data_IF_658748806179
#
_entry.id   IF_658748806179
#
_cell.length_a   1.000
_cell.length_b   1.000
_cell.length_c   1.000
_cell.angle_alpha   90.00
_cell.angle_beta   90.00
_cell.angle_gamma   90.00
#
_symmetry.space_group_name_H-M   'P 1'
#
loop_
_entity.id
_entity.type
_entity.pdbx_description
1 polymer ?
#
# COMPACT_ATOMS: atom_id res chain seq x y z
N UNK A 1 30.78 -69.59 -6.94
CA UNK A 1 30.77 -68.40 -6.10
C UNK A 1 30.98 -67.06 -6.83
N UNK A 2 30.45 -66.37 -7.77
CA UNK A 2 29.84 -65.20 -8.75
C UNK A 2 30.14 -64.34 -7.82
N UNK A 3 30.93 -63.18 -8.07
CA UNK A 3 31.26 -61.85 -7.53
C UNK A 3 30.33 -60.87 -8.35
N UNK A 4 29.23 -60.29 -8.51
CA UNK A 4 28.92 -59.08 -9.41
C UNK A 4 30.04 -58.11 -8.94
N UNK A 5 30.26 -57.45 -10.06
CA UNK A 5 31.26 -56.42 -9.88
C UNK A 5 29.95 -55.15 -10.53
N UNK A 6 29.55 -54.60 -9.39
CA UNK A 6 28.74 -53.39 -9.70
C UNK A 6 29.35 -52.15 -10.65
N UNK A 7 29.21 -51.82 -11.28
CA UNK A 7 29.89 -50.54 -12.14
C UNK A 7 29.60 -49.61 -11.74
N UNK A 8 30.43 -49.33 -11.08
CA UNK A 8 30.14 -47.37 -10.44
C UNK A 8 29.97 -46.68 -11.72
N UNK A 9 29.04 -45.71 -11.42
CA UNK A 9 28.69 -44.60 -12.70
C UNK A 9 29.30 -43.40 -12.56
N UNK A 10 29.38 -42.85 -13.47
CA UNK A 10 30.62 -41.89 -13.42
C UNK A 10 29.96 -40.32 -12.05
N UNK A 11 30.09 -40.41 -10.97
CA UNK A 11 29.33 -38.99 -10.22
C UNK A 11 29.41 -37.91 -11.00
N UNK A 12 30.63 -37.55 -11.18
CA UNK A 12 31.52 -36.05 -11.81
C UNK A 12 30.42 -35.54 -12.47
N UNK A 13 29.35 -36.07 -13.66
CA UNK A 13 28.53 -35.20 -14.44
C UNK A 13 26.97 -34.44 -13.66
N UNK A 14 27.09 -35.63 -12.89
CA UNK A 14 25.35 -35.17 -11.95
C UNK A 14 25.98 -33.95 -11.37
N UNK A 15 27.21 -34.36 -10.62
CA UNK A 15 27.67 -33.34 -9.38
C UNK A 15 28.13 -31.97 -10.52
N UNK A 16 28.51 -31.77 -11.36
CA UNK A 16 29.06 -30.83 -12.08
C UNK A 16 27.70 -30.02 -12.75
N UNK A 17 26.22 -30.67 -13.02
CA UNK A 17 25.00 -29.82 -13.42
C UNK A 17 24.37 -29.59 -12.21
N UNK A 18 24.62 -29.92 -11.01
CA UNK A 18 23.89 -29.63 -9.57
C UNK A 18 24.96 -28.18 -8.96
N UNK A 19 26.52 -28.12 -9.70
CA UNK A 19 27.15 -26.80 -9.19
C UNK A 19 26.71 -25.83 -10.03
N UNK A 20 26.44 -26.17 -11.37
CA UNK A 20 25.92 -24.65 -11.92
C UNK A 20 24.92 -24.33 -11.64
N UNK A 21 23.67 -24.96 -11.57
CA UNK A 21 22.54 -24.93 -11.38
C UNK A 21 22.05 -24.06 -9.49
N UNK A 22 23.22 -24.26 -8.53
CA UNK A 22 23.69 -23.48 -7.63
C UNK A 22 24.19 -22.20 -8.01
N UNK A 23 25.26 -22.24 -8.94
CA UNK A 23 25.99 -20.40 -9.24
C UNK A 23 24.88 -19.87 -10.17
N UNK A 24 23.74 -20.61 -10.82
CA UNK A 24 22.60 -19.54 -11.63
C UNK A 24 21.66 -18.72 -10.82
N UNK A 25 21.41 -19.83 -9.86
CA UNK A 25 20.36 -20.06 -8.88
C UNK A 25 21.17 -18.59 -7.87
N UNK A 26 22.12 -18.85 -7.40
CA UNK A 26 22.74 -17.69 -6.26
C UNK A 26 23.28 -16.26 -6.86
N UNK A 27 23.07 -15.96 -8.04
CA UNK A 27 22.77 -15.04 -9.13
C UNK A 27 21.96 -14.30 -9.24
N UNK A 28 20.97 -15.60 -9.43
CA UNK A 28 19.15 -15.24 -10.19
C UNK A 28 18.33 -14.67 -8.38
N UNK A 29 18.70 -15.77 -7.41
CA UNK A 29 17.91 -15.56 -6.34
C UNK A 29 17.75 -14.08 -6.04
N UNK A 30 18.71 -13.12 -5.62
CA UNK A 30 18.82 -11.82 -5.08
C UNK A 30 18.26 -10.77 -6.18
N UNK A 31 18.24 -10.53 -6.96
CA UNK A 31 17.51 -10.09 -8.14
C UNK A 31 16.11 -10.44 -8.20
N UNK A 32 15.81 -12.05 -8.29
CA UNK A 32 14.34 -12.33 -7.85
C UNK A 32 13.75 -11.71 -6.43
N UNK A 33 14.27 -11.87 -5.40
CA UNK A 33 14.54 -11.04 -4.18
C UNK A 33 13.99 -9.87 -4.22
N UNK A 34 14.89 -9.00 -4.59
CA UNK A 34 14.66 -7.41 -4.77
C UNK A 34 13.51 -6.64 -5.76
N UNK A 35 13.16 -7.68 -6.99
CA UNK A 35 11.80 -7.38 -7.77
C UNK A 35 10.82 -7.73 -7.16
N UNK A 36 10.85 -8.67 -5.84
CA UNK A 36 9.70 -8.99 -5.37
C UNK A 36 9.26 -8.40 -4.17
N UNK A 37 10.40 -8.02 -3.20
CA UNK A 37 9.96 -6.91 -2.56
C UNK A 37 9.95 -5.57 -2.88
N UNK A 38 10.07 -4.76 -3.75
CA UNK A 38 9.69 -3.80 -4.81
C UNK A 38 8.27 -4.17 -5.09
N UNK A 39 7.68 -5.18 -5.47
CA UNK A 39 6.78 -5.10 -6.21
C UNK A 39 5.81 -5.18 -4.73
N UNK A 40 5.90 -6.07 -3.59
CA UNK A 40 5.29 -5.79 -2.55
C UNK A 40 4.95 -4.86 -2.05
N UNK A 41 6.31 -3.73 -1.57
CA UNK A 41 6.41 -2.63 -1.48
C UNK A 41 5.18 -1.58 -2.39
N UNK A 42 5.36 -1.68 -3.75
CA UNK A 42 4.57 -0.61 -4.60
C UNK A 42 3.08 -1.39 -4.36
N UNK A 43 2.65 -2.54 -4.26
CA UNK A 43 1.57 -3.37 -3.82
C UNK A 43 0.84 -2.08 -2.84
N UNK A 44 1.88 -2.00 -1.44
CA UNK A 44 1.24 -1.68 -0.14
C UNK A 44 0.96 0.13 -0.20
N UNK A 45 1.83 0.69 -1.48
CA UNK A 45 1.73 2.43 -2.04
C UNK A 45 0.41 2.07 -2.44
N UNK A 46 -0.08 1.42 -3.45
CA UNK A 46 -1.50 1.08 -4.08
C UNK A 46 -2.45 1.07 -2.96
N UNK A 47 -2.41 0.40 -2.09
CA UNK A 47 -3.35 0.00 -0.99
C UNK A 47 -3.54 1.00 -0.02
N UNK A 48 -2.36 1.90 -0.30
CA UNK A 48 -2.00 3.37 1.05
C UNK A 48 -2.98 4.35 0.13
N UNK A 49 -3.39 4.31 -1.36
CA UNK A 49 -3.96 5.11 -2.22
C UNK A 49 -5.27 4.96 -2.53
N UNK A 50 -5.90 3.61 -2.16
CA UNK A 50 -7.45 3.22 -2.55
C UNK A 50 -7.99 3.49 -1.21
N UNK A 51 -7.15 3.37 0.04
CA UNK A 51 -7.31 3.35 1.20
C UNK A 51 -7.94 4.98 1.53
N UNK A 52 -7.23 6.06 1.19
CA UNK A 52 -6.92 7.04 1.16
C UNK A 52 -8.57 7.97 0.50
N UNK A 53 -8.60 7.60 -0.55
CA UNK A 53 -9.73 7.66 -1.67
C UNK A 53 -10.98 7.20 -1.25
N UNK A 54 -10.87 5.77 -0.29
CA UNK A 54 -12.30 5.27 -0.15
C UNK A 54 -12.47 6.60 1.44
N UNK A 55 -11.37 6.64 2.17
CA UNK A 55 -11.56 7.49 3.28
C UNK A 55 -12.44 9.47 3.11
N UNK A 56 -11.76 9.60 1.86
CA UNK A 56 -11.84 10.98 1.44
C UNK A 56 -13.36 10.85 0.77
N UNK A 57 -14.39 9.68 0.33
CA UNK A 57 -15.29 9.64 -0.12
C UNK A 57 -15.93 9.37 1.53
N UNK A 58 -16.01 8.62 1.86
CA UNK A 58 -16.86 8.35 3.11
C UNK A 58 -17.15 9.89 3.77
N UNK A 59 -15.87 10.41 4.44
CA UNK A 59 -15.81 11.44 4.51
C UNK A 59 -16.71 12.76 4.08
N UNK A 60 -16.54 12.83 2.70
CA UNK A 60 -17.37 13.52 1.54
C UNK A 60 -18.96 13.32 1.48
N UNK A 61 -19.42 11.97 1.94
CA UNK A 61 -20.43 11.52 2.00
C UNK A 61 -21.14 12.03 2.93
N UNK A 62 -21.32 11.96 4.47
CA UNK A 62 -21.20 12.24 5.57
C UNK A 62 -21.25 13.79 5.36
N UNK A 63 -20.49 14.72 5.10
CA UNK A 63 -20.26 16.35 4.97
C UNK A 63 -21.32 16.83 4.19
N UNK A 64 -21.79 16.26 3.24
CA UNK A 64 -22.98 16.63 2.27
C UNK A 64 -24.08 16.63 3.38
N UNK A 65 -24.43 15.70 4.30
CA UNK A 65 -25.67 15.60 4.73
C UNK A 65 -26.21 16.91 5.58
N UNK A 66 -27.23 16.95 5.84
CA UNK A 66 -27.55 18.62 6.36
C UNK A 66 -27.68 17.80 8.63
N UNK A 67 -26.88 19.37 8.87
CA UNK A 67 -26.35 18.85 10.06
C UNK A 67 -25.43 18.14 10.56
N UNK A 68 -24.43 17.74 9.73
CA UNK A 68 -23.42 17.62 9.64
C UNK A 68 -22.05 18.59 10.13
N UNK A 69 -21.45 18.18 11.17
CA UNK A 69 -20.35 19.12 11.43
C UNK A 69 -18.83 18.52 10.79
N UNK A 70 -18.46 19.52 11.10
CA UNK A 70 -16.56 19.13 11.13
C UNK A 70 -15.74 18.06 11.89
N UNK A 71 -16.20 18.09 13.14
CA UNK A 71 -15.90 17.05 14.25
C UNK A 71 -16.16 15.74 13.51
N UNK A 72 -17.24 15.50 13.43
CA UNK A 72 -18.09 14.18 12.87
C UNK A 72 -17.48 13.89 11.58
N UNK A 73 -17.18 14.75 10.48
CA UNK A 73 -16.48 14.00 9.63
C UNK A 73 -15.28 13.49 9.77
N UNK A 74 -13.98 14.74 10.64
CA UNK A 74 -13.06 14.31 10.85
C UNK A 74 -13.02 12.62 11.65
N UNK A 75 -13.89 12.38 12.47
CA UNK A 75 -13.66 11.56 13.63
C UNK A 75 -13.90 10.34 12.69
N UNK A 76 -15.06 10.50 12.40
CA UNK A 76 -15.29 9.44 10.93
C UNK A 76 -13.82 8.81 9.82
N UNK A 77 -13.62 9.76 9.62
CA UNK A 77 -12.30 9.80 8.73
C UNK A 77 -11.16 9.01 9.12
N UNK A 78 -10.80 9.27 10.69
CA UNK A 78 -9.91 9.03 11.56
C UNK A 78 -9.97 7.52 11.83
N UNK A 79 -11.44 6.83 12.35
CA UNK A 79 -11.63 5.77 12.61
C UNK A 79 -11.23 4.84 11.58
N UNK A 80 -11.52 4.93 10.41
CA UNK A 80 -11.26 4.63 9.25
C UNK A 80 -10.12 4.52 8.83
N UNK A 81 -9.26 5.38 9.01
CA UNK A 81 -7.47 5.61 9.52
C UNK A 81 -6.94 4.78 10.39
N UNK A 82 -7.88 4.60 11.37
CA UNK A 82 -6.90 4.41 12.28
C UNK A 82 -7.22 2.50 12.35
N UNK A 83 -8.34 2.02 11.58
CA UNK A 83 -8.44 0.60 11.17
C UNK A 83 -8.19 0.50 10.43
N UNK A 84 -7.68 0.80 9.27
CA UNK A 84 -6.76 0.63 8.38
C UNK A 84 -5.13 0.46 8.95
N UNK A 85 -4.91 1.26 9.73
CA UNK A 85 -3.78 1.08 10.63
C UNK A 85 -2.38 1.69 9.48
N UNK A 86 -3.29 3.47 9.35
CA UNK A 86 -2.62 3.94 8.41
C UNK A 86 -2.12 5.32 9.41
N UNK A 87 -0.25 5.48 9.18
CA UNK A 87 0.51 6.17 9.99
C UNK A 87 0.50 7.82 9.45
N UNK A 88 1.01 8.25 9.96
CA UNK A 88 1.29 10.30 9.71
C UNK A 88 0.14 10.59 8.28
N UNK A 89 -0.98 10.47 9.07
CA UNK A 89 -2.08 10.99 8.01
C UNK A 89 -2.81 12.59 8.12
N UNK A 90 -3.27 13.25 7.43
CA UNK A 90 -4.05 14.63 7.52
C UNK A 90 -5.18 14.37 7.02
N UNK A 91 -6.37 14.93 7.19
CA UNK A 91 -7.34 15.16 6.72
C UNK A 91 -7.85 16.31 7.11
N UNK A 92 -8.55 17.19 5.38
CA UNK A 92 -8.69 18.48 5.46
C UNK A 92 -10.27 19.07 4.92
N UNK A 93 -10.64 19.36 4.82
CA UNK A 93 -12.24 19.70 4.66
C UNK A 93 -12.54 21.21 3.97
N UNK A 94 -13.06 21.39 2.42
CA UNK A 94 -13.17 22.72 2.06
C UNK A 94 -14.89 22.89 1.63
N UNK A 95 -15.90 23.44 1.97
CA UNK A 95 -15.15 24.36 3.46
C UNK A 95 -14.63 23.51 4.36
N UNK A 96 -14.40 24.46 5.27
CA UNK A 96 -13.65 23.85 6.30
C UNK A 96 -15.08 23.21 7.34
N UNK A 97 -16.07 24.06 7.60
CA UNK A 97 -17.11 23.58 8.01
C UNK A 97 -18.76 23.19 7.33
N UNK A 98 -18.64 22.27 6.82
CA UNK A 98 -19.99 21.32 6.37
C UNK A 98 -21.09 22.33 6.94
N UNK A 99 -21.61 22.65 8.01
CA UNK A 99 -22.53 23.59 8.77
C UNK A 99 -23.28 24.88 8.05
N UNK A 100 -22.06 25.36 7.41
CA UNK A 100 -22.27 26.91 6.71
C UNK A 100 -23.00 26.61 4.98
N UNK A 101 -22.71 25.15 4.55
CA UNK A 101 -23.32 25.01 3.47
C UNK A 101 -24.57 25.18 2.93
N UNK A 102 -25.14 25.51 1.70
CA UNK A 102 -26.22 25.60 1.52
C UNK A 102 -26.77 24.62 0.32
N UNK A 103 -27.96 23.86 0.24
CA UNK A 103 -28.38 22.52 -1.12
C UNK A 103 -27.52 22.83 -1.80
N UNK A 104 -26.43 21.95 -2.80
CA UNK A 104 -25.87 22.60 -3.99
C UNK A 104 -24.73 22.95 -3.97
N UNK A 105 -24.29 23.34 -3.12
CA UNK A 105 -22.87 23.61 -2.84
C UNK A 105 -21.40 22.28 -2.59
N UNK A 106 -20.09 22.68 -3.65
CA UNK A 106 -19.56 21.96 -3.29
C UNK A 106 -18.96 21.52 -2.08
N UNK A 107 -18.81 19.96 -1.13
CA UNK A 107 -17.72 20.17 -1.08
C UNK A 107 -16.54 18.91 -0.79
N UNK A 108 -15.43 19.24 -0.42
CA UNK A 108 -14.51 18.68 -0.64
C UNK A 108 -13.72 17.98 0.38
N UNK A 109 -13.14 16.96 0.68
CA UNK A 109 -12.31 16.29 1.71
C UNK A 109 -11.34 16.11 1.20
N UNK A 110 -10.31 15.92 1.09
CA UNK A 110 -8.49 15.36 1.30
C UNK A 110 -8.42 14.81 2.18
N UNK A 111 -7.24 13.71 1.79
CA UNK A 111 -6.90 12.74 2.49
C UNK A 111 -5.68 12.82 2.04
N UNK A 112 -4.49 12.86 2.80
CA UNK A 112 -3.21 12.63 2.66
C UNK A 112 -2.24 11.82 3.69
N UNK A 113 -1.05 11.05 3.25
CA UNK A 113 -0.39 10.36 3.90
C UNK A 113 0.47 10.18 3.36
N UNK A 114 1.50 10.41 4.21
CA UNK A 114 3.28 9.64 4.24
C UNK A 114 3.59 8.29 3.60
N UNK A 115 3.64 8.29 2.36
CA UNK A 115 4.22 7.01 2.06
C UNK A 115 5.30 5.94 2.87
N UNK A 116 6.56 6.78 3.22
CA UNK A 116 7.57 6.02 4.40
C UNK A 116 6.92 5.48 5.45
N UNK A 117 6.13 6.49 6.05
CA UNK A 117 5.68 6.21 7.39
C UNK A 117 4.63 4.58 7.39
N UNK A 118 4.35 4.35 6.17
CA UNK A 118 3.09 3.44 5.89
C UNK A 118 4.35 2.41 5.12
N UNK A 119 5.28 2.71 5.00
CA UNK A 119 6.19 1.58 3.95
C UNK A 119 6.53 -0.02 4.56
N UNK A 120 6.59 -1.42 3.75
CA UNK A 120 7.04 -2.14 5.03
C UNK A 120 8.74 -2.54 5.16
N UNK A 121 9.19 -2.08 3.98
CA UNK A 121 10.79 -2.34 3.69
C UNK A 121 11.34 -1.15 4.29
N UNK A 122 10.65 -0.26 4.97
CA UNK A 122 11.79 1.12 5.80
C UNK A 122 11.82 1.94 4.82
N UNK A 123 10.54 2.11 3.48
CA UNK A 123 10.26 3.24 3.11
C UNK A 123 11.31 3.89 2.15
N UNK A 124 12.38 3.63 1.97
CA UNK A 124 13.64 3.60 1.32
C UNK A 124 13.35 4.41 -0.74
N UNK A 125 12.14 3.39 -1.08
CA UNK A 125 11.75 3.89 -2.32
C UNK A 125 10.76 5.02 -2.61
N UNK A 126 10.30 5.53 -1.61
CA UNK A 126 9.20 6.16 -0.77
C UNK A 126 9.46 7.68 0.05
N UNK A 127 10.96 7.59 0.79
CA UNK A 127 10.95 8.92 1.28
C UNK A 127 10.53 10.14 0.73
N UNK A 128 9.96 10.90 1.63
CA UNK A 128 9.43 12.79 0.87
C UNK A 128 8.65 12.34 0.35
N UNK A 129 8.17 11.20 -0.34
CA UNK A 129 6.64 11.36 -0.73
C UNK A 129 5.24 11.21 0.07
N UNK A 130 4.14 11.22 -0.28
CA UNK A 130 3.26 11.97 0.17
C UNK A 130 1.93 11.44 -0.95
N UNK A 131 0.92 10.50 -0.58
CA UNK A 131 -0.36 10.15 -1.39
C UNK A 131 -1.05 11.41 -0.52
N UNK A 132 -1.86 11.77 -1.66
CA UNK A 132 -3.36 12.76 -1.20
C UNK A 132 -4.25 13.03 -2.51
N UNK A 133 -5.32 12.54 -1.75
CA UNK A 133 -6.22 11.77 -2.30
C UNK A 133 -7.53 12.79 -2.03
N UNK A 134 -8.49 13.51 -2.93
CA UNK A 134 -9.64 14.14 -3.00
C UNK A 134 -10.72 13.72 -3.55
N UNK A 135 -12.00 13.69 -3.02
CA UNK A 135 -13.31 13.56 -3.10
C UNK A 135 -14.18 14.59 -3.09
N UNK A 136 -14.82 15.25 -3.44
CA UNK A 136 -15.86 15.92 -3.81
C UNK A 136 -17.29 15.84 -4.41
N UNK A 137 -18.26 16.19 -3.34
CA UNK A 137 -19.40 15.82 -3.69
C UNK A 137 -20.31 17.13 -3.50
N UNK A 138 -21.47 16.93 -3.69
CA UNK A 138 -22.42 18.27 -3.92
C UNK A 138 -23.38 18.27 -2.51
N UNK A 139 -23.52 18.89 -1.78
CA UNK A 139 -24.74 19.07 -0.79
C UNK A 139 -25.62 19.02 -1.20
N UNK A 140 -26.87 18.02 -0.54
CA UNK A 140 -28.07 18.05 -0.76
C UNK A 140 -29.24 18.69 0.36
#
# INVERSE_FOLDING_TARGET
>A
MHKIRKKRRPSGAADRRLGIAVVELAVCLPVLALIAMATIEACAMLQLQQNASVVAYEGARIGILPGSDDNLVVLQCQMLLDDRQINNYTVSLSPPDPTTMSPGDLFQVTVSADCAANALFGGFLYEGKQISETVVMRAE
#
